data_IF_591628819435
#
_entry.id   IF_591628819435
#
_cell.length_a   1.000
_cell.length_b   1.000
_cell.length_c   1.000
_cell.angle_alpha   90.00
_cell.angle_beta   90.00
_cell.angle_gamma   90.00
#
_symmetry.space_group_name_H-M   'P 1'
#
loop_
_entity.id
_entity.type
_entity.pdbx_description
1 polymer ?
#
# COMPACT_ATOMS: atom_id res chain seq x y z
N UNK A 1 -17.32 3.88 -12.06
CA UNK A 1 -16.07 3.92 -10.70
C UNK A 1 -16.35 5.00 -9.87
N UNK A 2 -17.38 5.20 -9.17
CA UNK A 2 -18.08 6.83 -8.67
C UNK A 2 -17.06 6.56 -7.21
N UNK A 3 -16.09 7.73 -7.08
CA UNK A 3 -15.58 7.66 -5.88
C UNK A 3 -16.49 8.64 -5.39
N UNK A 4 -17.13 8.71 -3.71
CA UNK A 4 -17.72 9.38 -3.68
C UNK A 4 -16.44 10.20 -3.10
N UNK A 5 -17.22 11.60 -3.89
CA UNK A 5 -16.40 12.87 -4.41
C UNK A 5 -16.56 13.81 -2.90
N UNK A 6 -17.04 13.25 -1.83
CA UNK A 6 -17.29 14.32 -0.68
C UNK A 6 -15.51 14.70 -0.55
N UNK A 7 -15.33 16.17 -1.00
CA UNK A 7 -14.50 16.96 -0.57
C UNK A 7 -14.54 16.77 1.10
N UNK A 8 -13.39 16.17 1.42
CA UNK A 8 -13.55 16.20 3.15
C UNK A 8 -12.81 17.95 3.55
N UNK A 9 -13.92 18.77 3.96
CA UNK A 9 -13.42 20.03 4.28
C UNK A 9 -12.36 19.80 5.63
N UNK A 10 -12.22 18.95 6.61
CA UNK A 10 -11.28 18.65 7.66
C UNK A 10 -9.99 18.69 7.12
N UNK A 11 -9.52 17.49 5.82
CA UNK A 11 -8.42 17.42 4.97
C UNK A 11 -8.32 18.76 4.72
N UNK A 12 -8.92 19.48 4.14
CA UNK A 12 -8.88 20.68 3.24
C UNK A 12 -8.13 22.53 4.25
N UNK A 13 -9.08 21.83 5.09
CA UNK A 13 -9.02 23.05 6.16
C UNK A 13 -7.47 22.43 6.92
N UNK A 14 -7.39 21.38 7.32
CA UNK A 14 -5.89 21.06 7.82
C UNK A 14 -4.62 21.97 6.56
N UNK A 15 -4.73 20.79 5.13
CA UNK A 15 -3.82 21.54 4.69
C UNK A 15 -3.46 22.57 4.16
N UNK A 16 -5.10 23.76 4.01
CA UNK A 16 -4.68 24.74 4.12
C UNK A 16 -3.74 25.87 5.12
N UNK A 17 -4.25 25.07 6.88
CA UNK A 17 -3.52 25.48 7.57
C UNK A 17 -2.23 25.69 7.62
N UNK A 18 -1.69 24.08 7.57
CA UNK A 18 -0.60 24.08 7.24
C UNK A 18 0.46 24.51 6.22
N UNK A 19 -0.12 24.84 4.96
CA UNK A 19 0.31 25.90 4.23
C UNK A 19 0.70 27.32 4.44
N UNK A 20 -0.37 28.03 5.38
CA UNK A 20 -0.17 28.76 5.69
C UNK A 20 0.66 29.22 6.70
N UNK A 21 0.97 28.19 7.50
CA UNK A 21 2.20 28.12 8.84
C UNK A 21 3.08 28.03 8.16
N UNK A 22 3.87 27.22 7.13
CA UNK A 22 4.74 27.74 6.51
C UNK A 22 4.90 28.58 5.50
N UNK A 23 3.89 28.92 5.17
CA UNK A 23 4.26 30.47 4.22
C UNK A 23 4.54 31.49 5.50
N UNK A 24 3.94 31.65 6.59
CA UNK A 24 4.52 32.74 7.15
C UNK A 24 5.47 32.72 7.99
N UNK A 25 6.00 31.01 8.33
CA UNK A 25 7.34 30.83 8.89
C UNK A 25 8.29 31.68 7.96
N UNK A 26 8.16 31.12 6.43
CA UNK A 26 9.42 31.05 5.54
C UNK A 26 9.37 32.47 5.01
N UNK A 27 8.43 33.24 5.28
CA UNK A 27 8.19 34.29 5.01
C UNK A 27 8.65 36.17 6.11
N UNK A 28 7.80 35.41 7.40
CA UNK A 28 7.85 36.12 8.13
C UNK A 28 9.38 36.28 8.75
N UNK A 29 9.73 35.03 9.10
CA UNK A 29 11.34 35.14 9.98
C UNK A 29 12.47 35.53 8.85
N UNK A 30 12.44 35.82 7.66
CA UNK A 30 13.11 36.55 7.00
C UNK A 30 13.19 38.12 7.28
N UNK A 31 12.09 38.32 6.80
CA UNK A 31 11.41 40.11 6.97
C UNK A 31 11.17 40.61 8.16
N UNK A 32 11.17 40.01 9.55
CA UNK A 32 11.74 40.18 10.78
C UNK A 32 13.11 40.47 10.93
N UNK A 33 13.96 39.70 10.27
CA UNK A 33 15.30 39.87 10.18
C UNK A 33 15.83 40.64 9.66
N UNK A 34 15.43 41.32 8.74
CA UNK A 34 15.97 42.36 7.48
C UNK A 34 15.18 43.59 8.10
N UNK A 35 13.88 43.75 9.25
CA UNK A 35 13.62 44.69 9.87
C UNK A 35 14.57 45.09 10.96
N UNK A 36 15.11 44.49 11.09
CA UNK A 36 16.08 44.69 12.92
C UNK A 36 17.22 45.25 12.08
N UNK A 37 17.52 46.11 11.15
CA UNK A 37 19.17 46.50 10.97
C UNK A 37 19.03 47.58 11.36
N UNK A 38 19.71 47.58 12.94
CA UNK A 38 20.46 49.01 13.19
C UNK A 38 21.66 49.59 12.76
N UNK A 39 21.18 50.66 12.28
CA UNK A 39 22.06 51.59 11.08
C UNK A 39 22.92 52.38 12.07
N UNK A 40 22.73 52.22 13.75
CA UNK A 40 23.99 52.78 14.28
C UNK A 40 25.03 51.64 14.89
N UNK A 41 24.65 50.51 14.67
CA UNK A 41 24.83 48.90 15.08
C UNK A 41 26.47 48.38 14.09
N UNK A 42 25.78 48.60 12.81
CA UNK A 42 26.53 48.67 11.24
C UNK A 42 27.81 49.54 11.38
N UNK A 43 27.25 50.41 11.79
CA UNK A 43 28.84 51.52 11.74
C UNK A 43 29.87 50.98 12.74
N UNK A 44 29.45 50.67 13.71
CA UNK A 44 30.57 50.32 14.72
C UNK A 44 30.72 48.73 14.86
N UNK A 45 30.10 47.83 13.64
CA UNK A 45 30.35 46.67 13.56
C UNK A 45 31.69 46.57 12.49
N UNK A 46 31.69 47.82 12.08
CA UNK A 46 33.41 47.61 10.99
C UNK A 46 34.40 47.59 11.94
N UNK A 47 34.63 47.93 13.60
CA UNK A 47 35.74 47.86 14.10
C UNK A 47 35.28 46.29 15.21
N UNK A 48 34.67 45.93 15.31
CA UNK A 48 34.65 45.09 16.52
C UNK A 48 33.75 43.88 15.57
N UNK A 49 34.04 42.81 14.62
CA UNK A 49 34.07 41.92 14.02
C UNK A 49 33.39 40.36 14.68
N UNK A 50 32.15 39.99 14.49
CA UNK A 50 31.97 38.82 15.09
C UNK A 50 30.37 38.54 16.05
N UNK A 51 29.78 39.73 16.58
CA UNK A 51 28.48 39.12 17.09
C UNK A 51 27.01 39.10 16.39
N UNK A 52 27.10 40.00 14.96
CA UNK A 52 25.51 39.53 13.99
C UNK A 52 25.98 38.79 13.18
N UNK A 53 26.76 37.90 12.77
CA UNK A 53 26.39 36.86 11.60
C UNK A 53 26.16 35.37 12.37
N UNK A 54 26.46 35.57 13.64
CA UNK A 54 26.67 33.76 14.12
C UNK A 54 25.13 33.68 14.70
N UNK A 55 23.92 34.40 15.22
CA UNK A 55 22.84 34.38 15.17
C UNK A 55 22.04 33.63 13.68
N UNK A 56 22.22 34.64 12.51
CA UNK A 56 21.21 34.34 11.31
C UNK A 56 21.84 32.85 11.03
N UNK A 57 23.60 32.37 10.88
CA UNK A 57 23.72 31.26 10.31
C UNK A 57 22.82 30.28 11.36
N UNK A 58 22.68 30.18 12.55
CA UNK A 58 21.63 29.25 13.31
C UNK A 58 20.84 29.01 12.65
N UNK A 59 20.15 30.20 12.51
CA UNK A 59 18.71 30.01 12.05
C UNK A 59 18.45 28.69 10.54
N UNK A 60 19.18 29.43 9.83
CA UNK A 60 19.55 28.69 8.48
C UNK A 60 19.90 27.23 8.56
N UNK A 61 20.89 27.21 9.73
CA UNK A 61 21.12 25.75 10.09
C UNK A 61 20.20 25.04 10.50
N UNK A 62 19.39 25.26 11.48
CA UNK A 62 17.76 24.85 11.97
C UNK A 62 17.21 24.07 10.80
N UNK A 63 16.65 25.49 10.14
CA UNK A 63 16.25 24.99 8.94
C UNK A 63 16.25 23.85 8.18
N UNK A 64 17.77 23.70 7.77
CA UNK A 64 18.37 22.48 7.23
C UNK A 64 18.28 21.39 8.07
N UNK A 65 18.63 21.19 8.86
CA UNK A 65 18.10 20.15 10.08
C UNK A 65 16.79 19.44 10.31
N UNK A 66 15.59 20.61 10.06
CA UNK A 66 14.53 19.94 10.09
C UNK A 66 14.32 20.04 8.63
N UNK A 67 14.63 20.09 7.42
CA UNK A 67 14.51 20.02 5.96
C UNK A 67 14.91 18.61 5.96
N UNK A 68 16.01 18.02 6.35
CA UNK A 68 16.69 16.87 6.43
C UNK A 68 16.01 16.11 7.32
N UNK A 69 15.49 16.14 8.45
CA UNK A 69 14.58 14.93 9.27
C UNK A 69 13.47 14.80 8.77
N UNK A 70 13.11 15.78 7.89
CA UNK A 70 11.34 15.55 7.51
C UNK A 70 11.30 14.38 6.02
N UNK A 71 12.68 14.98 5.17
CA UNK A 71 13.30 13.87 4.21
C UNK A 71 13.54 12.95 4.58
N UNK A 72 13.96 12.71 5.79
CA UNK A 72 14.16 11.18 6.42
C UNK A 72 13.18 10.07 6.79
N UNK A 73 11.91 10.93 7.38
CA UNK A 73 11.03 10.66 7.97
C UNK A 73 9.82 10.05 6.15
N UNK A 74 10.49 10.94 5.29
CA UNK A 74 9.49 10.42 3.92
C UNK A 74 10.25 9.28 3.29
N UNK A 75 11.07 9.26 3.37
CA UNK A 75 11.91 8.24 2.70
C UNK A 75 11.65 6.98 3.52
N UNK A 76 11.83 6.88 4.82
CA UNK A 76 11.78 5.66 5.51
C UNK A 76 10.88 5.37 5.18
N UNK A 77 9.50 5.82 5.29
CA UNK A 77 7.97 5.89 4.99
C UNK A 77 7.60 4.97 3.83
N UNK A 78 8.13 5.90 2.70
CA UNK A 78 8.20 5.29 0.90
C UNK A 78 9.22 3.85 1.02
N UNK A 79 10.17 3.68 2.18
CA UNK A 79 10.99 2.19 1.77
C UNK A 79 10.12 1.37 2.90
N UNK A 80 9.16 1.66 3.70
CA UNK A 80 8.59 0.85 4.07
C UNK A 80 7.26 0.13 3.62
N UNK A 81 6.62 1.73 2.83
CA UNK A 81 5.54 1.12 2.01
C UNK A 81 5.71 0.48 0.69
N UNK A 82 6.80 0.38 0.60
CA UNK A 82 7.70 -0.66 -0.91
C UNK A 82 7.62 -1.39 -0.73
N UNK A 83 8.21 -2.09 0.74
CA UNK A 83 8.78 -3.36 1.00
C UNK A 83 6.89 -4.04 1.37
N UNK A 84 6.09 -3.14 2.17
CA UNK A 84 4.56 -3.70 2.54
C UNK A 84 4.33 -4.04 1.17
N UNK A 85 4.09 -3.23 0.03
CA UNK A 85 3.72 -3.56 -1.28
C UNK A 85 4.43 -4.31 -1.81
N UNK A 86 5.76 -4.99 -1.53
CA UNK A 86 6.37 -5.97 -2.32
C UNK A 86 5.77 -7.23 -1.68
N UNK A 87 5.65 -7.88 -0.66
CA UNK A 87 5.04 -8.70 0.47
C UNK A 87 3.46 -9.29 0.22
N UNK A 88 3.35 -7.98 -0.42
CA UNK A 88 1.71 -8.42 -0.32
C UNK A 88 1.90 -8.98 -1.88
N UNK A 89 2.59 -8.69 -3.30
CA UNK A 89 2.59 -8.98 -4.78
C UNK A 89 3.43 -10.27 -4.31
N UNK A 90 4.12 -11.03 -3.50
CA UNK A 90 4.69 -11.89 -3.44
C UNK A 90 3.77 -13.11 -2.31
N UNK A 91 3.01 -12.35 -1.36
CA UNK A 91 1.71 -12.92 -0.91
C UNK A 91 1.06 -13.79 -1.84
N UNK A 92 0.42 -15.29 -1.70
CA UNK A 92 -0.33 -16.37 -1.88
C UNK A 92 -2.05 -15.33 -1.69
N UNK A 93 -2.88 -15.25 -2.62
CA UNK A 93 -3.77 -15.45 -1.70
C UNK A 93 -4.74 -16.59 -1.75
N UNK A 94 -4.28 -17.85 -1.47
CA UNK A 94 -4.93 -19.02 -1.59
C UNK A 94 -5.87 -19.49 -2.52
N UNK A 95 -5.93 -18.56 -3.53
CA UNK A 95 -6.37 -19.30 -4.88
C UNK A 95 -5.41 -18.80 -5.94
N UNK A 96 -5.78 -19.84 -7.52
CA UNK A 96 -4.86 -19.44 -8.60
C UNK A 96 -5.24 -18.23 -9.22
N UNK A 97 -4.27 -16.97 -9.43
CA UNK A 97 -4.18 -15.73 -10.15
C UNK A 97 -3.81 -15.99 -11.42
N UNK A 98 -3.14 -16.80 -12.16
CA UNK A 98 -3.01 -17.23 -13.27
C UNK A 98 -4.12 -18.23 -14.03
N UNK A 99 -4.31 -17.98 -15.60
CA UNK A 99 -5.43 -18.53 -15.67
C UNK A 99 -6.40 -19.14 -15.65
N UNK A 100 -7.23 -18.26 -14.92
CA UNK A 100 -8.52 -17.76 -14.67
C UNK A 100 -9.35 -16.75 -14.85
N UNK A 101 -10.25 -16.48 -15.56
CA UNK A 101 -10.61 -15.30 -15.86
C UNK A 101 -12.27 -14.61 -15.05
N UNK A 102 -12.82 -13.93 -14.69
CA UNK A 102 -13.76 -13.61 -14.91
C UNK A 102 -14.34 -12.52 -15.55
N UNK A 103 -15.86 -12.64 -15.48
CA UNK A 103 -17.00 -12.05 -15.98
C UNK A 103 -18.25 -12.35 -15.16
N UNK A 104 -19.23 -10.81 -15.14
CA UNK A 104 -20.48 -11.53 -14.95
C UNK A 104 -21.12 -10.59 -15.93
N UNK A 105 -22.51 -11.36 -16.24
CA UNK A 105 -23.54 -11.09 -16.64
C UNK A 105 -24.85 -10.73 -15.30
N UNK A 106 -25.59 -9.11 -15.81
CA UNK A 106 -26.79 -8.36 -14.96
C UNK A 106 -27.92 -8.91 -15.29
N UNK A 107 -27.66 -9.96 -14.51
CA UNK A 107 -29.69 -10.60 -15.00
C UNK A 107 -30.77 -9.95 -13.83
N UNK A 108 -29.95 -9.13 -12.86
CA UNK A 108 -30.69 -8.57 -12.03
C UNK A 108 -31.61 -7.34 -12.32
N UNK A 109 -30.54 -6.60 -13.21
CA UNK A 109 -30.79 -5.45 -13.94
C UNK A 109 -32.04 -5.47 -15.36
N UNK A 110 -31.71 -7.28 -15.43
CA UNK A 110 -32.45 -7.06 -16.96
C UNK A 110 -33.81 -8.02 -16.51
N UNK A 111 -33.89 -8.02 -15.58
CA UNK A 111 -35.26 -8.42 -14.52
C UNK A 111 -35.49 -9.84 -14.62
N UNK A 112 -34.82 -10.51 -14.33
CA UNK A 112 -34.65 -12.34 -14.04
C UNK A 112 -35.54 -12.47 -13.24
N UNK A 113 -35.65 -13.38 -12.97
CA UNK A 113 -36.39 -13.92 -11.81
C UNK A 113 -35.43 -15.11 -11.50
N UNK A 114 -35.09 -16.09 -10.08
CA UNK A 114 -34.60 -16.96 -9.89
C UNK A 114 -34.40 -18.09 -10.89
N UNK A 115 -35.60 -18.65 -11.39
CA UNK A 115 -35.86 -19.44 -11.95
C UNK A 115 -35.43 -19.33 -13.41
N UNK A 116 -35.74 -18.32 -14.19
CA UNK A 116 -34.80 -18.05 -15.18
C UNK A 116 -33.30 -17.86 -15.06
N UNK A 117 -33.26 -17.35 -13.92
CA UNK A 117 -31.78 -16.80 -13.97
C UNK A 117 -31.11 -18.32 -13.92
N UNK A 118 -30.91 -19.15 -12.93
CA UNK A 118 -30.98 -20.32 -13.23
C UNK A 118 -30.63 -21.00 -14.14
N UNK A 119 -31.59 -20.76 -15.10
CA UNK A 119 -31.86 -21.72 -16.57
C UNK A 119 -30.54 -21.24 -17.29
N UNK A 120 -30.52 -19.88 -17.55
CA UNK A 120 -30.06 -19.19 -18.05
C UNK A 120 -28.22 -19.57 -17.68
N UNK A 121 -27.85 -19.48 -16.24
CA UNK A 121 -26.65 -19.47 -15.79
C UNK A 121 -25.87 -20.88 -15.95
N UNK A 122 -27.03 -22.25 -15.90
CA UNK A 122 -27.10 -23.72 -16.05
C UNK A 122 -27.08 -23.82 -17.61
N UNK A 123 -27.12 -23.03 -19.01
CA UNK A 123 -27.08 -23.36 -19.97
C UNK A 123 -25.84 -22.43 -20.23
N UNK A 124 -25.57 -21.78 -19.85
CA UNK A 124 -24.43 -20.96 -20.04
C UNK A 124 -23.18 -21.58 -19.44
N UNK A 125 -23.25 -22.43 -18.25
CA UNK A 125 -21.86 -23.02 -18.17
C UNK A 125 -21.43 -24.12 -18.93
N UNK A 126 -22.79 -24.67 -19.11
CA UNK A 126 -22.34 -25.98 -20.24
C UNK A 126 -22.23 -25.75 -21.86
N UNK A 127 -22.76 -24.56 -22.35
CA UNK A 127 -22.03 -24.08 -23.65
C UNK A 127 -20.44 -23.21 -23.21
N UNK A 128 -20.12 -22.93 -22.46
CA UNK A 128 -18.82 -22.65 -22.44
C UNK A 128 -18.11 -23.43 -21.30
N UNK A 129 -18.29 -24.15 -21.02
CA UNK A 129 -17.45 -25.95 -21.05
C UNK A 129 -17.20 -26.49 -22.93
N UNK A 130 -17.86 -26.29 -23.34
CA UNK A 130 -17.39 -26.73 -24.77
C UNK A 130 -16.78 -25.97 -25.85
N UNK A 131 -16.37 -24.67 -25.10
CA UNK A 131 -15.32 -23.63 -25.91
C UNK A 131 -13.95 -24.07 -25.53
N UNK A 132 -13.30 -24.22 -26.75
CA UNK A 132 -12.01 -24.26 -27.28
C UNK A 132 -11.07 -23.79 -26.39
N UNK A 133 -10.51 -24.75 -25.55
CA UNK A 133 -9.51 -23.91 -24.12
C UNK A 133 -9.78 -23.69 -22.68
N UNK A 134 -11.26 -23.87 -23.26
CA UNK A 134 -11.54 -23.99 -21.49
C UNK A 134 -11.50 -25.72 -20.90
N UNK A 135 -10.67 -25.58 -19.58
CA UNK A 135 -10.63 -26.63 -19.01
C UNK A 135 -11.93 -26.72 -17.91
N UNK A 136 -12.21 -25.79 -16.82
CA UNK A 136 -13.44 -25.68 -16.48
C UNK A 136 -13.97 -24.73 -15.99
N UNK A 137 -15.40 -24.28 -16.05
CA UNK A 137 -16.29 -23.18 -15.75
C UNK A 137 -17.39 -23.52 -14.82
N UNK A 138 -17.31 -22.38 -14.03
CA UNK A 138 -18.24 -21.87 -12.47
C UNK A 138 -18.90 -20.98 -12.74
N UNK A 139 -20.19 -20.69 -11.25
CA UNK A 139 -20.50 -19.56 -10.95
C UNK A 139 -20.46 -19.36 -9.70
N UNK A 140 -19.82 -18.55 -9.06
CA UNK A 140 -19.68 -18.04 -7.57
C UNK A 140 -20.31 -16.69 -7.24
N UNK A 141 -20.80 -16.08 -6.28
CA UNK A 141 -21.84 -15.05 -5.73
C UNK A 141 -21.02 -13.96 -5.56
N UNK A 142 -19.51 -14.58 -4.65
CA UNK A 142 -18.59 -13.31 -4.36
C UNK A 142 -17.24 -13.68 -4.87
N UNK A 143 -17.47 -12.52 -5.84
CA UNK A 143 -15.79 -12.63 -6.08
C UNK A 143 -14.61 -12.21 -5.11
N UNK A 144 -13.71 -12.75 -5.04
CA UNK A 144 -12.70 -12.79 -3.94
C UNK A 144 -11.68 -11.38 -4.18
N UNK A 145 -11.78 -10.64 -3.71
CA UNK A 145 -10.55 -9.30 -3.30
C UNK A 145 -11.38 -8.22 -4.33
N UNK A 146 -13.08 -8.43 -4.61
CA UNK A 146 -13.83 -7.58 -5.27
C UNK A 146 -13.96 -6.14 -4.39
N UNK A 147 -14.60 -5.58 -4.96
CA UNK A 147 -15.69 -4.25 -4.35
C UNK A 147 -17.06 -5.02 -4.16
N UNK A 148 -17.99 -5.26 -2.98
CA UNK A 148 -18.99 -5.91 -2.85
C UNK A 148 -19.55 -6.52 -1.53
N UNK A 149 -20.26 -6.78 -1.41
CA UNK A 149 -21.33 -7.10 -0.28
C UNK A 149 -20.56 -8.80 -0.49
N UNK A 150 -20.37 -8.85 0.74
CA UNK A 150 -19.64 -10.25 1.40
C UNK A 150 -20.97 -11.11 2.63
N UNK A 151 -20.80 -12.08 1.80
CA UNK A 151 -21.91 -13.17 2.52
C UNK A 151 -21.60 -13.16 3.75
N UNK A 152 -22.36 -12.78 4.80
CA UNK A 152 -21.88 -13.40 6.18
C UNK A 152 -23.59 -13.94 6.46
N UNK A 153 -23.04 -14.49 7.47
CA UNK A 153 -24.33 -15.10 8.74
C UNK A 153 -24.17 -15.43 9.86
N UNK A 154 -24.64 -15.60 11.08
CA UNK A 154 -24.15 -16.09 12.36
C UNK A 154 -24.67 -17.67 12.27
N UNK A 155 -23.23 -18.44 12.75
CA UNK A 155 -23.27 -19.95 12.76
C UNK A 155 -23.86 -19.78 13.90
N UNK A 156 -24.17 -21.86 14.08
CA UNK A 156 -24.34 -22.40 15.30
C UNK A 156 -23.45 -23.83 14.63
N UNK A 157 -22.99 -23.99 15.48
CA UNK A 157 -21.30 -25.27 15.29
C UNK A 157 -22.33 -26.50 15.93
N UNK A 158 -22.41 -27.68 15.87
CA UNK A 158 -22.70 -28.94 16.36
C UNK A 158 -21.47 -29.21 17.69
N UNK A 159 -21.82 -29.07 19.01
CA UNK A 159 -20.96 -29.37 20.01
C UNK A 159 -20.16 -28.27 20.53
N UNK A 160 -20.28 -27.09 19.69
CA UNK A 160 -19.39 -26.25 20.01
C UNK A 160 -20.34 -25.22 21.25
N UNK A 161 -19.83 -24.55 22.56
CA UNK A 161 -20.23 -23.77 23.04
C UNK A 161 -20.20 -22.36 23.17
N UNK A 162 -19.96 -20.99 22.28
CA UNK A 162 -19.83 -19.96 22.14
C UNK A 162 -19.88 -19.32 23.80
N UNK A 163 -18.95 -18.04 23.80
CA UNK A 163 -19.09 -17.89 25.05
C UNK A 163 -20.52 -16.48 25.03
N UNK A 164 -20.85 -16.20 26.21
CA UNK A 164 -22.02 -15.49 26.13
C UNK A 164 -22.23 -14.23 25.24
N UNK A 165 -21.03 -13.65 24.85
CA UNK A 165 -20.49 -12.41 24.60
C UNK A 165 -20.71 -12.35 23.34
N UNK A 166 -19.86 -13.65 22.43
CA UNK A 166 -19.96 -13.89 21.26
C UNK A 166 -20.91 -15.04 20.56
N UNK A 167 -21.23 -14.03 19.58
CA UNK A 167 -22.25 -14.36 18.35
C UNK A 167 -21.07 -14.90 17.10
N UNK A 168 -20.83 -16.01 16.65
CA UNK A 168 -20.11 -16.08 16.00
C UNK A 168 -21.05 -16.14 14.54
N UNK A 169 -20.28 -15.32 13.79
CA UNK A 169 -20.56 -14.50 12.33
C UNK A 169 -19.54 -15.27 11.78
N UNK A 170 -19.58 -15.90 10.66
CA UNK A 170 -18.56 -16.18 9.23
C UNK A 170 -19.01 -15.96 8.10
N UNK A 171 -18.17 -15.73 7.32
CA UNK A 171 -18.65 -15.32 5.94
C UNK A 171 -18.23 -16.47 5.49
N UNK A 172 -19.24 -16.38 4.45
CA UNK A 172 -19.84 -17.93 3.11
C UNK A 172 -19.60 -17.10 1.76
N UNK A 173 -19.58 -17.73 1.02
CA UNK A 173 -19.64 -18.12 -0.75
C UNK A 173 -20.72 -18.82 -1.25
N UNK A 174 -21.91 -18.66 -2.26
CA UNK A 174 -22.48 -19.56 -2.73
C UNK A 174 -21.33 -20.12 -4.27
N UNK A 175 -21.04 -21.43 -4.29
CA UNK A 175 -20.67 -21.21 -5.77
C UNK A 175 -21.37 -22.70 -6.06
N UNK A 176 -20.70 -22.33 -6.97
CA UNK A 176 -21.16 -23.92 -8.30
C UNK A 176 -20.48 -25.18 -8.12
N UNK A 177 -20.61 -26.25 -8.59
CA UNK A 177 -19.71 -27.52 -8.64
C UNK A 177 -18.06 -26.70 -9.47
N UNK A 178 -17.00 -27.51 -9.36
CA UNK A 178 -15.72 -27.77 -9.36
C UNK A 178 -14.98 -26.08 -9.16
N UNK A 179 -16.18 -25.72 -8.24
CA UNK A 179 -15.10 -24.03 -8.12
C UNK A 179 -14.08 -24.21 -7.31
N UNK A 180 -13.94 -25.19 -6.76
CA UNK A 180 -12.49 -24.90 -5.61
C UNK A 180 -10.98 -25.32 -7.02
N UNK A 181 -11.63 -26.03 -7.71
CA UNK A 181 -10.84 -26.70 -8.63
C UNK A 181 -10.39 -25.98 -9.54
N UNK A 182 -11.08 -25.06 -10.13
CA UNK A 182 -11.60 -23.88 -10.85
C UNK A 182 -10.71 -22.93 -10.67
N UNK A 183 -10.63 -22.03 -9.33
CA UNK A 183 -10.12 -21.58 -8.36
C UNK A 183 -8.49 -21.78 -7.75
N UNK A 184 -8.05 -23.27 -8.35
CA UNK A 184 -7.24 -24.00 -7.72
C UNK A 184 -6.93 -23.36 -6.24
N UNK A 185 -7.86 -24.03 -5.35
CA UNK A 185 -7.88 -23.87 -4.05
C UNK A 185 -8.00 -25.38 -3.84
N UNK A 186 -6.83 -25.84 -2.81
CA UNK A 186 -6.41 -26.95 -2.89
C UNK A 186 -7.88 -28.02 -1.86
N UNK A 187 -8.31 -28.87 -1.88
CA UNK A 187 -9.22 -29.16 -1.32
C UNK A 187 -7.95 -30.34 -0.06
N UNK A 188 -8.33 -30.39 1.00
CA UNK A 188 -7.37 -31.16 2.12
C UNK A 188 -7.75 -32.35 2.68
N UNK A 189 -9.58 -32.47 2.69
CA UNK A 189 -10.04 -33.30 3.04
C UNK A 189 -11.32 -33.54 2.65
N UNK A 190 -12.06 -34.88 2.54
CA UNK A 190 -13.59 -34.73 2.21
C UNK A 190 -13.42 -34.97 0.90
N UNK A 191 -14.48 -34.48 -0.03
CA UNK A 191 -15.07 -33.76 -1.30
C UNK A 191 -15.71 -32.60 -1.48
N UNK A 192 -15.46 -31.66 -2.39
CA UNK A 192 -15.72 -30.72 -3.53
C UNK A 192 -17.53 -30.87 -3.54
N UNK A 193 -18.47 -29.87 -4.17
CA UNK A 193 -19.43 -30.32 -4.43
C UNK A 193 -19.91 -30.60 -5.59
N UNK A 194 -20.38 -31.23 -5.73
CA UNK A 194 -21.45 -32.33 -7.01
C UNK A 194 -22.61 -32.18 -6.98
N UNK A 195 -22.68 -31.91 -8.58
CA UNK A 195 -24.41 -31.91 -9.13
C UNK A 195 -25.23 -32.41 -8.32
N UNK A 196 -25.42 -33.80 -7.58
CA UNK A 196 -26.10 -34.38 -6.70
C UNK A 196 -26.53 -33.38 -5.40
N UNK A 197 -26.00 -32.62 -5.26
CA UNK A 197 -26.03 -31.15 -3.87
C UNK A 197 -27.02 -30.43 -4.39
N UNK A 198 -27.95 -30.44 -4.92
CA UNK A 198 -29.31 -29.74 -5.04
C UNK A 198 -30.42 -29.36 -4.05
N UNK A 199 -31.25 -28.90 -4.06
CA UNK A 199 -32.35 -28.60 -3.27
C UNK A 199 -33.33 -29.78 -2.49
N UNK A 200 -33.23 -31.01 -3.02
CA UNK A 200 -33.74 -32.25 -3.04
C UNK A 200 -33.00 -33.03 -1.23
N UNK A 201 -31.68 -32.77 -2.47
CA UNK A 201 -30.59 -33.69 -1.19
C UNK A 201 -30.40 -32.83 0.16
N UNK A 202 -29.77 -33.68 1.39
CA UNK A 202 -29.24 -32.93 2.79
C UNK A 202 -28.45 -31.60 2.03
N UNK A 203 -28.50 -30.64 2.99
CA UNK A 203 -27.73 -29.62 3.04
C UNK A 203 -25.86 -29.66 3.01
N UNK A 204 -25.42 -29.16 1.93
CA UNK A 204 -24.14 -29.26 2.40
C UNK A 204 -23.31 -27.91 2.61
N UNK A 205 -21.87 -28.23 3.39
CA UNK A 205 -21.23 -27.34 3.59
C UNK A 205 -19.20 -27.62 3.12
N UNK A 206 -18.84 -26.91 2.35
CA UNK A 206 -17.21 -26.87 3.12
C UNK A 206 -16.77 -25.51 3.45
N UNK A 207 -15.98 -26.34 4.40
CA UNK A 207 -15.53 -24.84 5.79
C UNK A 207 -14.18 -25.15 5.27
N UNK A 208 -13.41 -24.11 5.30
CA UNK A 208 -11.41 -23.64 5.40
C UNK A 208 -10.92 -24.47 6.42
N UNK A 209 -9.71 -24.14 6.46
CA UNK A 209 -9.15 -25.09 7.71
C UNK A 209 -9.12 -23.92 8.68
N UNK A 210 -9.14 -22.57 8.89
CA UNK A 210 -9.23 -21.89 10.07
C UNK A 210 -10.58 -22.29 10.71
N UNK A 211 -11.24 -21.95 10.15
CA UNK A 211 -13.01 -22.61 10.35
C UNK A 211 -13.24 -23.99 11.18
N UNK A 212 -12.49 -25.20 10.72
CA UNK A 212 -12.36 -26.34 10.99
C UNK A 212 -11.39 -26.28 12.78
N UNK A 213 -10.08 -25.94 12.11
CA UNK A 213 -9.38 -25.53 13.41
C UNK A 213 -9.97 -24.94 14.75
N UNK A 214 -10.68 -23.81 14.59
CA UNK A 214 -11.78 -23.04 15.48
C UNK A 214 -12.78 -23.50 16.31
N UNK A 215 -13.42 -24.19 15.65
CA UNK A 215 -14.66 -25.08 15.88
C UNK A 215 -14.83 -26.63 16.39
N UNK A 216 -13.83 -27.27 15.58
CA UNK A 216 -13.75 -28.68 15.68
C UNK A 216 -12.05 -28.95 16.37
N UNK A 217 -11.62 -27.83 16.39
CA UNK A 217 -10.15 -28.07 17.46
C UNK A 217 -9.15 -29.50 17.04
N UNK A 218 -8.85 -30.09 16.44
CA UNK A 218 -7.86 -31.26 16.04
C UNK A 218 -9.21 -32.74 16.27
N UNK A 219 -10.22 -32.29 15.75
CA UNK A 219 -11.49 -33.35 15.17
C UNK A 219 -11.57 -33.30 13.73
N UNK A 220 -11.69 -34.58 13.31
CA UNK A 220 -12.02 -34.01 11.85
C UNK A 220 -13.73 -33.52 11.80
N UNK A 221 -13.64 -32.26 10.74
CA UNK A 221 -14.93 -31.49 10.52
C UNK A 221 -16.00 -32.19 9.46
N UNK A 222 -15.11 -33.23 8.75
CA UNK A 222 -16.26 -34.05 8.03
C UNK A 222 -17.57 -35.54 8.67
N UNK A 223 -18.21 -34.49 8.27
CA UNK A 223 -19.94 -35.52 8.56
C UNK A 223 -20.10 -34.58 9.70
N UNK A 224 -20.02 -33.34 10.26
CA UNK A 224 -20.28 -32.77 11.57
C UNK A 224 -21.40 -31.55 11.13
N UNK A 225 -22.31 -31.03 11.63
CA UNK A 225 -22.93 -30.28 11.13
C UNK A 225 -22.47 -29.10 11.83
N UNK A 226 -22.73 -28.08 10.71
CA UNK A 226 -23.16 -26.11 11.14
C UNK A 226 -24.29 -25.98 10.62
N UNK A 227 -24.69 -25.08 11.75
CA UNK A 227 -26.23 -24.51 11.57
C UNK A 227 -26.12 -22.81 10.78
N UNK A 228 -26.56 -22.72 9.55
CA UNK A 228 -25.95 -21.52 8.79
C UNK A 228 -27.98 -20.57 8.29
N UNK A 229 -28.15 -19.47 8.58
CA UNK A 229 -29.45 -19.42 8.56
C UNK A 229 -30.62 -19.92 9.43
N UNK A 230 -30.15 -20.64 10.31
CA UNK A 230 -31.28 -21.98 11.09
C UNK A 230 -31.59 -23.35 10.36
N UNK A 231 -30.52 -23.46 9.27
CA UNK A 231 -30.52 -24.37 8.53
C UNK A 231 -29.58 -25.58 9.27
N UNK A 232 -29.34 -26.68 9.12
CA UNK A 232 -28.36 -27.63 9.66
C UNK A 232 -27.26 -28.04 8.34
N UNK A 233 -26.03 -27.54 7.91
CA UNK A 233 -25.76 -28.57 6.78
C UNK A 233 -23.97 -29.00 7.19
N UNK A 234 -24.09 -30.15 6.50
CA UNK A 234 -23.13 -31.52 6.83
C UNK A 234 -22.36 -30.72 5.75
N UNK A 235 -20.62 -30.66 6.99
CA UNK A 235 -19.25 -29.99 6.30
C UNK A 235 -19.05 -31.86 5.65
N UNK A 236 -18.69 -31.37 4.48
CA UNK A 236 -18.61 -32.67 3.60
C UNK A 236 -17.10 -32.70 2.54
N UNK A 237 -16.47 -31.32 2.98
CA UNK A 237 -15.09 -31.04 2.90
C UNK A 237 -14.08 -29.97 3.48
N UNK A 238 -12.86 -30.20 3.34
CA UNK A 238 -12.30 -29.05 4.16
C UNK A 238 -11.21 -28.55 2.90
N UNK A 239 -11.44 -27.20 2.50
CA UNK A 239 -10.70 -26.62 2.10
C UNK A 239 -9.25 -25.51 2.71
N UNK A 240 -8.16 -25.29 1.67
CA UNK A 240 -6.90 -24.29 2.02
C UNK A 240 -8.24 -23.35 2.10
N UNK A 241 -7.21 -22.50 3.00
CA UNK A 241 -7.77 -21.14 3.56
C UNK A 241 -7.34 -19.90 2.40
N UNK A 242 -8.74 -19.12 1.92
CA UNK A 242 -8.54 -17.89 0.96
C UNK A 242 -8.69 -16.78 1.22
N UNK A 243 -8.23 -16.03 1.19
CA UNK A 243 -8.29 -14.37 0.93
C UNK A 243 -9.42 -13.75 0.18
N UNK A 244 -10.73 -13.30 0.60
CA UNK A 244 -11.59 -12.90 0.14
C UNK A 244 -11.95 -11.21 0.16
N UNK A 245 -11.43 -10.45 0.99
CA UNK A 245 -11.89 -9.01 1.37
C UNK A 245 -10.41 -8.45 1.22
N UNK A 246 -9.23 -8.88 1.30
CA UNK A 246 -8.04 -8.23 0.74
C UNK A 246 -6.72 -9.39 0.86
N UNK A 247 -5.73 -9.11 -0.16
CA UNK A 247 -4.53 -9.40 0.04
C UNK A 247 -4.15 -9.92 1.89
N UNK A 248 -4.02 -8.36 2.52
CA UNK A 248 -4.02 -8.51 3.84
C UNK A 248 -4.45 -9.23 4.66
N UNK A 249 -5.67 -9.82 4.57
CA UNK A 249 -6.10 -10.30 5.92
C UNK A 249 -5.75 -11.65 6.34
N UNK A 250 -5.85 -11.67 7.47
CA UNK A 250 -5.29 -12.89 8.54
C UNK A 250 -6.47 -14.01 8.08
N UNK A 251 -5.97 -15.49 7.61
CA UNK A 251 -6.80 -16.65 7.76
C UNK A 251 -8.06 -16.24 8.38
N UNK A 252 -9.35 -16.16 8.13
CA UNK A 252 -10.52 -15.97 9.28
C UNK A 252 -11.22 -17.42 8.55
N UNK A 253 -12.07 -18.04 9.82
CA UNK A 253 -13.44 -18.65 9.20
C UNK A 253 -14.06 -18.18 8.35
N UNK A 254 -14.07 -19.52 7.35
CA UNK A 254 -14.84 -19.18 5.81
C UNK A 254 -15.53 -20.44 5.63
N UNK A 255 -16.63 -20.27 5.21
CA UNK A 255 -17.24 -21.56 4.12
C UNK A 255 -17.82 -21.60 3.09
N UNK A 256 -18.15 -22.33 2.42
CA UNK A 256 -18.39 -22.75 0.80
C UNK A 256 -19.98 -23.20 1.13
N UNK A 257 -20.87 -22.89 0.30
CA UNK A 257 -22.38 -23.41 0.06
C UNK A 257 -22.80 -23.44 -1.14
N UNK A 258 -22.87 -25.07 -1.96
CA UNK A 258 -23.88 -25.28 -3.23
C UNK A 258 -24.68 -24.17 -4.04
N UNK A 259 -24.43 -23.37 -4.73
CA UNK A 259 -25.19 -22.67 -5.39
C UNK A 259 -26.60 -23.33 -6.06
N UNK A 260 -26.61 -24.60 -6.00
CA UNK A 260 -27.85 -25.72 -5.51
C UNK A 260 -28.72 -25.12 -4.83
N UNK A 261 -28.33 -25.63 -3.64
CA UNK A 261 -29.04 -25.43 -2.52
C UNK A 261 -29.27 -23.82 -2.25
N UNK A 262 -28.17 -22.69 -2.64
CA UNK A 262 -28.57 -22.03 -2.40
C UNK A 262 -28.12 -20.53 -3.32
N UNK A 263 -29.56 -20.70 -4.35
CA UNK A 263 -29.34 -19.62 -5.15
C UNK A 263 -29.42 -18.56 -5.66
N UNK A 264 -28.16 -17.49 -5.53
CA UNK A 264 -27.99 -16.33 -6.56
C UNK A 264 -28.25 -15.59 -7.50
N UNK A 265 -28.96 -14.63 -8.33
CA UNK A 265 -29.11 -14.47 -9.90
C UNK A 265 -28.13 -13.71 -9.85
N UNK A 266 -27.21 -13.14 -9.19
CA UNK A 266 -26.28 -12.09 -9.23
C UNK A 266 -24.84 -12.80 -8.95
N UNK A 267 -24.64 -13.48 -9.65
CA UNK A 267 -23.30 -14.20 -9.53
C UNK A 267 -22.51 -13.94 -11.06
N UNK A 268 -21.35 -14.59 -10.60
CA UNK A 268 -19.85 -14.14 -11.66
C UNK A 268 -19.56 -15.71 -12.42
N UNK A 269 -18.93 -15.38 -13.66
CA UNK A 269 -18.94 -17.15 -13.85
C UNK A 269 -17.52 -16.82 -14.17
N UNK A 270 -16.50 -17.96 -14.14
CA UNK A 270 -15.30 -17.84 -13.79
C UNK A 270 -14.85 -19.32 -14.65
N UNK A 271 -13.80 -18.89 -15.18
CA UNK A 271 -13.88 -19.57 -16.23
C UNK A 271 -12.05 -20.16 -16.37
N UNK A 272 -11.73 -21.42 -16.21
CA UNK A 272 -10.36 -21.96 -15.93
C UNK A 272 -10.31 -22.04 -17.66
N UNK A 273 -9.03 -21.13 -18.10
CA UNK A 273 -8.14 -21.19 -19.35
C UNK A 273 -6.66 -20.81 -19.15
N UNK A 274 -5.93 -21.72 -20.17
CA UNK A 274 -4.75 -21.03 -20.96
C UNK A 274 -4.69 -19.78 -21.99
N UNK A 275 -5.98 -19.59 -22.22
CA UNK A 275 -6.06 -18.47 -23.23
C UNK A 275 -6.34 -17.03 -22.59
N UNK A 276 -6.22 -15.76 -23.44
CA UNK A 276 -5.90 -14.62 -22.89
C UNK A 276 -7.66 -14.21 -22.87
N UNK A 277 -8.10 -13.09 -21.78
CA UNK A 277 -9.30 -12.55 -21.48
C UNK A 277 -9.71 -11.81 -22.89
N UNK A 278 -8.77 -11.59 -23.34
CA UNK A 278 -9.18 -10.82 -25.04
C UNK A 278 -10.07 -11.56 -25.85
N UNK A 279 -8.93 -13.10 -26.04
CA UNK A 279 -9.40 -14.24 -27.02
C UNK A 279 -10.66 -14.66 -26.03
N UNK A 280 -10.91 -14.73 -25.29
CA UNK A 280 -11.96 -15.50 -24.70
C UNK A 280 -13.28 -14.72 -24.43
N UNK A 281 -12.74 -13.35 -24.16
CA UNK A 281 -14.20 -12.46 -24.15
C UNK A 281 -14.92 -12.82 -25.41
N UNK A 282 -14.31 -12.91 -26.36
CA UNK A 282 -15.58 -12.78 -28.13
C UNK A 282 -16.10 -13.97 -27.75
N UNK A 283 -15.38 -15.19 -27.32
CA UNK A 283 -16.50 -16.25 -27.32
C UNK A 283 -17.53 -16.16 -26.36
N UNK A 284 -17.27 -15.74 -25.00
CA UNK A 284 -18.26 -15.69 -24.05
C UNK A 284 -19.09 -14.45 -24.55
N UNK A 285 -18.96 -13.63 -25.25
CA UNK A 285 -19.93 -12.34 -25.58
C UNK A 285 -21.21 -13.58 -26.52
N UNK A 286 -20.81 -14.20 -27.29
CA UNK A 286 -21.16 -15.16 -28.58
C UNK A 286 -22.32 -16.07 -27.89
N UNK A 287 -21.45 -16.95 -26.81
CA UNK A 287 -22.43 -17.80 -26.21
C UNK A 287 -23.49 -16.76 -24.99
N UNK A 288 -22.92 -16.10 -24.72
CA UNK A 288 -24.32 -15.16 -23.53
C UNK A 288 -25.43 -14.42 -24.89
N UNK A 289 -24.58 -14.19 -26.10
CA UNK A 289 -25.87 -13.63 -26.93
C UNK A 289 -26.81 -14.36 -27.76
N UNK A 290 -26.32 -15.66 -27.87
CA UNK A 290 -27.21 -17.03 -28.31
C UNK A 290 -27.97 -17.13 -27.13
N UNK A 291 -28.06 -17.05 -25.92
CA UNK A 291 -29.06 -17.73 -24.44
C UNK A 291 -30.05 -16.52 -24.70
N UNK A 292 -29.63 -14.93 -24.45
CA UNK A 292 -30.67 -13.80 -24.35
C UNK A 292 -29.49 -12.56 -25.57
N UNK A 293 -30.30 -11.85 -26.54
CA UNK A 293 -29.48 -10.93 -27.69
C UNK A 293 -29.25 -9.83 -26.49
N UNK A 294 -30.46 -9.51 -25.74
CA UNK A 294 -30.34 -8.02 -24.97
C UNK A 294 -29.04 -8.08 -23.91
N UNK A 295 -28.57 -9.18 -23.26
CA UNK A 295 -27.54 -9.34 -22.39
C UNK A 295 -26.16 -9.39 -23.43
N UNK A 296 -25.30 -8.43 -22.32
CA UNK A 296 -24.22 -8.40 -22.70
C UNK A 296 -22.89 -8.66 -21.31
N UNK A 297 -21.85 -9.59 -21.55
CA UNK A 297 -21.11 -10.60 -20.31
C UNK A 297 -20.04 -8.78 -20.42
N UNK A 298 -20.17 -7.88 -18.46
CA UNK A 298 -19.21 -7.26 -18.22
C UNK A 298 -17.75 -7.72 -18.97
N UNK A 299 -16.85 -6.53 -18.70
CA UNK A 299 -15.29 -6.97 -19.11
C UNK A 299 -14.82 -8.05 -18.58
N UNK A 300 -14.00 -8.96 -19.50
CA UNK A 300 -13.58 -10.50 -18.54
C UNK A 300 -11.69 -9.53 -18.28
N UNK A 301 -11.94 -9.66 -17.11
CA UNK A 301 -10.47 -9.95 -16.52
C UNK A 301 -10.34 -11.11 -15.77
N UNK A 302 -8.85 -11.46 -15.69
CA UNK A 302 -7.88 -12.39 -15.19
C UNK A 302 -8.59 -12.07 -13.75
N UNK A 303 -8.08 -12.87 -12.91
CA UNK A 303 -8.00 -12.97 -11.08
C UNK A 303 -6.35 -12.38 -10.64
N UNK A 304 -5.44 -12.17 -11.65
CA UNK A 304 -4.14 -11.54 -11.07
C UNK A 304 -4.37 -9.88 -11.41
N UNK A 305 -5.36 -9.72 -12.63
CA UNK A 305 -5.72 -8.42 -12.58
C UNK A 305 -6.75 -7.75 -11.41
N UNK A 306 -7.46 -8.57 -11.34
CA UNK A 306 -8.21 -7.90 -9.99
C UNK A 306 -7.30 -8.05 -8.52
N UNK A 307 -6.80 -8.55 -8.31
CA UNK A 307 -5.28 -8.51 -7.70
C UNK A 307 -4.66 -7.27 -7.45
N UNK A 308 -4.22 -7.46 -8.47
CA UNK A 308 -3.66 -6.15 -9.08
C UNK A 308 -4.45 -4.19 -8.62
N UNK A 309 -5.81 -4.55 -8.97
CA UNK A 309 -7.00 -3.50 -8.58
C UNK A 309 -7.32 -3.34 -7.18
N UNK A 310 -7.22 -4.24 -6.76
CA UNK A 310 -7.52 -4.31 -5.43
C UNK A 310 -5.94 -3.57 -4.10
N UNK A 311 -4.80 -3.91 -5.09
CA UNK A 311 -3.86 -3.24 -4.77
C UNK A 311 -3.93 -1.57 -5.01
N UNK A 312 -4.30 -1.40 -5.71
CA UNK A 312 -4.19 -0.14 -6.37
C UNK A 312 -3.97 1.32 -5.76
N UNK A 313 -4.60 1.32 -4.43
CA UNK A 313 -4.11 2.40 -3.91
C UNK A 313 -3.32 2.38 -3.03
N UNK A 314 -2.59 0.90 -2.26
CA UNK A 314 -1.23 0.98 -1.95
C UNK A 314 -0.54 1.43 -2.63
N UNK A 315 -0.44 1.10 -4.37
CA UNK A 315 0.21 1.76 -5.15
C UNK A 315 0.78 2.97 -5.80
N UNK A 316 -0.58 3.61 -5.66
CA UNK A 316 -0.24 4.97 -5.40
C UNK A 316 -0.04 5.96 -4.38
N UNK A 317 -0.38 5.46 -3.08
CA UNK A 317 0.32 5.61 -1.83
C UNK A 317 1.70 5.55 -2.18
N UNK A 318 2.49 4.56 -2.19
CA UNK A 318 3.37 4.21 -2.32
C UNK A 318 4.43 5.29 -3.50
N UNK A 319 4.05 5.31 -4.51
CA UNK A 319 4.61 6.32 -5.74
C UNK A 319 4.45 7.83 -4.97
N UNK A 320 3.08 8.74 -4.44
CA UNK A 320 2.75 10.00 -3.90
C UNK A 320 3.74 10.49 -3.00
N UNK A 321 4.05 9.11 -2.04
CA UNK A 321 4.92 8.88 -0.62
C UNK A 321 6.47 9.09 -1.09
N UNK A 322 7.01 8.15 -2.30
CA UNK A 322 7.74 8.03 -2.86
C UNK A 322 8.35 9.93 -3.72
N UNK A 323 7.40 10.07 -3.93
CA UNK A 323 7.61 11.66 -5.07
C UNK A 323 7.61 12.48 -4.39
N UNK A 324 7.08 12.77 -3.09
CA UNK A 324 6.93 13.31 -2.36
C UNK A 324 8.54 13.79 -1.37
N UNK A 325 9.01 12.16 -1.10
CA UNK A 325 10.38 11.97 -0.69
C UNK A 325 11.55 11.92 -1.52
N UNK A 326 11.60 12.20 -2.77
CA UNK A 326 12.23 12.49 -3.77
C UNK A 326 12.39 14.14 -3.64
N UNK A 327 11.53 15.18 -3.66
CA UNK A 327 11.74 16.38 -3.79
C UNK A 327 11.75 16.85 -2.37
N UNK A 328 11.55 16.47 -1.32
CA UNK A 328 11.95 16.84 -0.32
C UNK A 328 13.67 16.82 0.04
N UNK A 329 14.41 15.27 -0.95
CA UNK A 329 15.58 15.02 -0.73
C UNK A 329 16.33 16.25 -1.77
N UNK A 330 15.43 16.42 -2.36
CA UNK A 330 16.56 17.37 -3.57
C UNK A 330 16.30 19.13 -2.82
N UNK A 331 15.23 19.25 -2.28
CA UNK A 331 15.08 20.32 -1.23
C UNK A 331 16.09 20.55 -0.11
N UNK A 332 16.52 19.27 0.50
CA UNK A 332 17.56 19.18 1.40
C UNK A 332 18.83 18.96 1.17
N UNK A 333 19.08 18.69 -0.28
CA UNK A 333 20.28 19.10 -0.84
C UNK A 333 20.57 20.30 -1.21
N UNK A 334 19.38 20.86 -1.93
CA UNK A 334 20.09 22.75 -2.79
C UNK A 334 19.70 23.26 -1.02
N UNK A 335 19.67 23.05 -0.49
CA UNK A 335 19.37 23.57 0.96
C UNK A 335 20.66 23.92 2.12
N UNK A 336 21.35 22.28 2.02
CA UNK A 336 22.72 21.58 2.12
C UNK A 336 23.72 22.35 1.43
N UNK A 337 23.73 22.86 0.19
CA UNK A 337 24.10 23.21 -0.52
C UNK A 337 24.51 24.78 -0.06
N UNK A 338 23.37 25.48 -0.32
CA UNK A 338 22.84 27.05 0.23
C UNK A 338 23.88 27.41 1.10
N UNK A 339 23.18 26.58 2.30
CA UNK A 339 24.00 27.02 3.87
C UNK A 339 25.88 26.99 4.01
N UNK A 340 26.35 25.58 3.14
CA UNK A 340 27.49 25.43 2.63
C UNK A 340 28.14 26.28 2.56
N UNK A 341 27.70 26.66 1.12
CA UNK A 341 28.48 27.88 0.08
C UNK A 341 28.39 28.29 0.93
N UNK A 342 27.35 29.50 1.21
CA UNK A 342 27.31 30.56 2.13
C UNK A 342 28.00 30.91 3.80
N UNK A 343 28.61 29.28 3.94
CA UNK A 343 29.52 29.64 4.93
C UNK A 343 30.61 29.05 4.49
N UNK A 344 31.26 29.06 3.22
CA UNK A 344 32.94 28.82 2.78
C UNK A 344 32.98 30.64 2.31
N UNK A 345 32.05 31.48 1.78
CA UNK A 345 31.94 32.73 1.32
C UNK A 345 32.40 33.41 2.27
N UNK A 346 31.56 33.19 3.66
CA UNK A 346 31.57 34.06 4.74
C UNK A 346 33.17 33.87 5.65
N UNK A 347 33.47 32.72 5.20
CA UNK A 347 34.50 32.52 5.86
C UNK A 347 36.06 32.39 4.93
N UNK A 348 35.88 32.95 3.70
CA UNK A 348 36.76 33.26 3.12
C UNK A 348 38.06 33.57 3.21
N UNK A 349 38.26 34.60 3.85
CA UNK A 349 39.27 35.67 4.36
C UNK A 349 40.01 34.92 5.53
N UNK A 350 39.20 33.60 6.58
CA UNK A 350 39.83 32.87 7.65
C UNK A 350 40.49 31.69 6.79
N UNK A 351 40.02 31.36 5.71
CA UNK A 351 40.29 29.87 5.10
C UNK A 351 41.57 30.58 4.45
N UNK A 352 41.66 31.87 3.75
CA UNK A 352 42.65 32.41 3.12
C UNK A 352 43.77 33.07 3.67
N UNK A 353 44.07 32.98 5.15
CA UNK A 353 44.74 33.28 6.17
C UNK A 353 45.16 31.72 6.51
N UNK A 354 44.39 30.95 6.87
CA UNK A 354 44.98 29.74 7.35
C UNK A 354 45.64 29.02 6.22
N UNK A 355 45.35 28.83 4.43
CA UNK A 355 46.36 28.86 3.35
C UNK A 355 47.74 29.29 3.28
N UNK A 356 47.80 30.63 3.39
CA UNK A 356 48.45 31.56 3.72
C UNK A 356 49.91 31.46 4.68
N UNK A 357 49.35 30.59 6.23
CA UNK A 357 50.01 29.87 7.07
C UNK A 357 50.16 28.41 6.95
N UNK A 358 50.09 28.01 5.63
CA UNK A 358 50.71 26.74 5.09
C UNK A 358 49.56 25.22 5.73
N UNK A 359 47.97 26.19 5.90
CA UNK A 359 47.28 24.97 5.88
C UNK A 359 47.43 24.38 4.50
N UNK A 360 46.98 22.60 4.36
CA UNK A 360 46.51 22.03 3.08
C UNK A 360 45.39 22.42 3.10
N UNK A 361 44.83 22.31 1.81
CA UNK A 361 43.56 22.09 1.06
C UNK A 361 42.83 20.76 1.34
N UNK A 362 43.53 19.89 1.81
CA UNK A 362 42.69 18.79 2.71
C UNK A 362 42.19 18.86 3.43
N UNK A 363 42.73 19.89 4.52
CA UNK A 363 42.53 20.46 5.92
C UNK A 363 41.09 21.37 5.98
N UNK A 364 41.06 22.03 4.83
CA UNK A 364 39.86 22.94 4.65
C UNK A 364 38.45 22.09 3.87
N UNK A 365 38.92 21.07 3.01
CA UNK A 365 38.21 20.45 2.42
C UNK A 365 37.27 19.25 3.83
N UNK A 366 37.97 18.77 4.53
CA UNK A 366 37.66 17.88 5.73
C UNK A 366 36.90 19.13 6.73
N UNK A 367 37.05 20.11 7.01
CA UNK A 367 36.63 21.20 7.98
C UNK A 367 34.91 21.57 7.45
N UNK A 368 35.24 21.53 5.86
CA UNK A 368 33.55 22.05 5.10
C UNK A 368 33.11 20.60 5.47
N UNK A 369 32.96 19.86 4.68
CA UNK A 369 32.36 18.62 5.02
C UNK A 369 32.38 17.96 6.29
N UNK A 370 32.91 18.19 7.32
CA UNK A 370 32.33 17.70 8.40
C UNK A 370 31.24 18.71 9.19
N UNK A 371 30.88 19.75 8.87
CA UNK A 371 29.80 20.90 9.07
C UNK A 371 28.77 20.54 8.69
N UNK A 372 28.75 20.27 6.86
CA UNK A 372 27.89 19.90 6.29
C UNK A 372 27.20 17.97 6.90
N UNK A 373 28.14 17.39 7.12
CA UNK A 373 27.99 16.36 7.91
C UNK A 373 27.25 15.89 9.57
N UNK A 374 27.93 17.45 9.72
CA UNK A 374 27.20 17.31 11.66
C UNK A 374 25.47 17.99 11.19
N UNK A 375 25.53 18.93 10.27
CA UNK A 375 24.01 19.44 9.96
C UNK A 375 23.31 17.88 9.96
N UNK A 376 23.61 17.27 8.62
CA UNK A 376 22.76 16.03 8.59
C UNK A 376 22.43 15.14 9.64
N UNK A 377 24.20 14.93 10.21
CA UNK A 377 23.72 13.75 11.26
C UNK A 377 23.18 14.45 12.20
N UNK A 378 22.64 15.51 12.72
CA UNK A 378 21.71 16.03 13.67
C UNK A 378 20.29 15.76 13.06
N UNK A 379 19.88 16.70 11.48
CA UNK A 379 18.84 16.23 10.89
C UNK A 379 18.62 14.40 10.63
N UNK A 380 19.55 13.78 10.74
CA UNK A 380 19.16 12.27 10.60
C UNK A 380 18.81 11.63 11.69
N UNK A 381 19.12 12.10 13.02
CA UNK A 381 18.84 11.69 14.57
C UNK A 381 17.21 12.38 14.72
N UNK A 382 17.67 13.27 14.35
CA UNK A 382 16.00 13.98 15.14
C UNK A 382 14.75 13.43 13.98
N UNK A 383 15.24 13.15 12.82
CA UNK A 383 14.46 12.18 11.56
C UNK A 383 14.31 10.76 12.30
N UNK A 384 15.16 10.09 12.94
CA UNK A 384 14.97 8.49 12.97
C UNK A 384 14.40 8.95 14.77
N UNK A 385 14.17 9.80 15.69
CA UNK A 385 13.70 9.47 16.37
C UNK A 385 11.92 10.28 16.15
N UNK A 386 11.78 10.93 15.15
CA UNK A 386 10.37 11.00 14.49
C UNK A 386 9.74 9.86 13.74
N UNK A 387 10.95 9.25 13.17
CA UNK A 387 10.26 8.39 12.45
C UNK A 387 9.78 6.83 12.86
N UNK A 388 10.17 6.54 14.19
CA UNK A 388 10.08 5.62 15.16
C UNK A 388 8.81 5.55 15.94
N UNK A 389 7.95 6.98 15.98
CA UNK A 389 7.11 7.24 16.44
C UNK A 389 5.80 7.51 15.47
N UNK A 390 6.43 8.13 14.37
CA UNK A 390 5.54 8.15 13.60
C UNK A 390 5.05 6.75 12.55
N UNK A 391 6.05 5.62 12.37
CA UNK A 391 5.87 4.69 11.92
C UNK A 391 4.92 3.52 12.36
N UNK A 392 4.79 3.92 13.70
CA UNK A 392 3.75 3.43 14.86
C UNK A 392 2.35 3.85 14.44
N UNK A 393 2.00 4.96 14.23
CA UNK A 393 0.86 5.27 13.11
C UNK A 393 0.37 4.68 11.66
N UNK A 394 1.43 4.35 11.56
CA UNK A 394 1.52 3.30 9.92
C UNK A 394 1.49 1.95 10.23
N UNK A 395 1.83 1.93 11.40
CA UNK A 395 1.74 0.12 11.84
C UNK A 395 0.55 -0.98 11.15
N UNK A 396 -0.57 -0.02 11.04
CA UNK A 396 -2.14 -1.08 10.33
C UNK A 396 -2.32 -0.90 8.68
N UNK A 397 -1.32 -0.12 8.45
CA UNK A 397 -0.93 0.22 7.17
C UNK A 397 0.21 -0.83 6.45
N UNK A 398 0.85 -1.20 7.39
CA UNK A 398 1.94 -2.31 6.14
C UNK A 398 1.46 -3.74 6.71
N UNK A 399 1.70 -4.33 5.95
CA UNK A 399 1.81 -5.68 6.24
C UNK A 399 2.80 -6.52 5.89
N UNK A 400 2.95 -7.47 6.96
CA UNK A 400 4.51 -8.26 7.00
C UNK A 400 5.29 -7.61 7.53
N UNK A 401 5.73 -6.02 7.22
CA UNK A 401 5.92 -5.20 7.47
C UNK A 401 6.73 -4.83 8.94
N UNK A 402 8.31 -4.67 9.85
CA UNK A 402 7.90 -3.81 10.94
C UNK A 402 7.95 -2.68 10.83
N UNK A 403 7.49 -1.61 11.65
CA UNK A 403 7.58 -0.18 11.43
C UNK A 403 8.66 -0.03 11.84
N UNK A 404 9.69 -0.89 12.76
CA UNK A 404 11.26 -0.89 13.31
C UNK A 404 12.37 -1.12 12.02
N UNK A 405 11.81 -1.43 10.74
CA UNK A 405 12.20 -2.43 9.47
C UNK A 405 14.21 -1.60 9.31
N UNK A 406 14.88 -2.95 9.67
CA UNK A 406 16.32 -1.78 9.55
C UNK A 406 16.64 -1.83 7.85
N UNK A 407 16.35 -2.32 6.99
CA UNK A 407 16.21 -2.14 5.81
C UNK A 407 15.88 -0.95 5.00
N UNK A 408 14.31 -0.53 5.42
CA UNK A 408 14.03 0.39 5.06
C UNK A 408 14.53 1.65 6.09
N UNK A 409 15.02 1.93 7.03
CA UNK A 409 16.13 3.17 7.50
C UNK A 409 17.55 2.86 7.22
N UNK A 410 17.93 1.90 7.02
CA UNK A 410 19.42 1.94 6.77
C UNK A 410 19.43 2.37 5.36
N UNK A 411 18.37 1.98 4.49
CA UNK A 411 18.07 2.35 2.88
C UNK A 411 18.20 4.01 2.81
N UNK A 412 17.19 4.77 3.60
CA UNK A 412 17.28 6.39 4.24
C UNK A 412 18.47 7.00 4.17
N UNK A 413 19.06 6.56 5.45
CA UNK A 413 20.35 6.74 5.92
C UNK A 413 21.29 6.68 4.92
N UNK A 414 21.51 5.60 3.96
CA UNK A 414 22.49 5.57 2.83
C UNK A 414 22.41 6.39 1.72
N UNK A 415 20.86 6.42 1.06
CA UNK A 415 20.37 7.80 0.06
C UNK A 415 20.36 8.99 0.71
N UNK A 416 20.30 9.58 2.18
CA UNK A 416 20.33 10.76 2.84
C UNK A 416 22.03 11.20 2.95
N UNK A 417 23.00 10.33 3.06
CA UNK A 417 24.05 10.42 3.21
C UNK A 417 24.61 10.48 1.82
N UNK A 418 24.61 10.20 1.04
CA UNK A 418 25.22 10.09 -0.60
C UNK A 418 24.17 11.83 -0.62
N UNK A 419 23.16 12.07 -1.07
CA UNK A 419 22.86 13.22 -0.99
C UNK A 419 23.70 14.59 -0.92
N UNK A 420 23.83 13.96 0.76
CA UNK A 420 24.77 15.33 1.43
C UNK A 420 26.09 15.11 1.35
N UNK A 421 26.78 14.12 1.08
CA UNK A 421 28.10 14.45 0.66
C UNK A 421 28.01 14.73 -0.81
N UNK A 422 26.78 14.80 -1.91
CA UNK A 422 27.15 15.39 -3.59
C UNK A 422 26.55 16.89 -3.03
N UNK A 423 25.69 17.24 -2.56
CA UNK A 423 25.93 18.61 -2.06
C UNK A 423 26.79 19.12 -1.75
N UNK A 424 27.39 18.47 -0.69
CA UNK A 424 28.54 19.61 0.18
C UNK A 424 30.12 19.33 -0.62
N UNK A 425 29.72 18.66 -1.31
CA UNK A 425 31.33 18.41 -2.67
C UNK A 425 31.51 20.04 -3.04
N UNK A 426 30.65 20.30 -4.20
CA UNK A 426 30.97 21.74 -4.60
C UNK A 426 31.61 22.46 -4.01
N UNK A 427 30.44 23.13 -2.68
CA UNK A 427 31.44 23.47 -2.00
C UNK A 427 32.67 23.74 -1.45
N UNK A 428 33.09 22.67 -0.64
CA UNK A 428 34.24 22.17 -0.04
C UNK A 428 34.99 22.84 -1.37
N UNK A 429 35.51 22.24 -2.93
CA UNK A 429 36.09 21.97 -4.12
C UNK A 429 36.43 23.27 -4.04
N UNK A 430 35.40 24.21 -4.00
CA UNK A 430 35.81 25.95 -4.71
C UNK A 430 36.41 26.47 -3.31
N UNK A 431 36.18 26.23 -1.82
CA UNK A 431 36.92 26.09 -0.64
C UNK A 431 38.27 25.95 -0.78
N UNK A 432 38.98 25.01 -1.69
CA UNK A 432 40.13 24.86 -1.97
C UNK A 432 41.13 25.49 -2.62
N UNK A 433 40.08 26.06 -3.96
CA UNK A 433 40.75 26.74 -4.95
C UNK A 433 40.42 28.43 -4.98
N UNK A 434 40.47 28.61 -3.68
CA UNK A 434 40.75 30.08 -3.18
C UNK A 434 41.82 30.44 -3.35
N UNK A 435 42.49 31.56 -4.32
CA UNK A 435 44.10 32.57 -4.33
C UNK A 435 44.09 32.93 -3.03
N UNK A 436 44.99 32.80 -1.55
CA UNK A 436 45.38 33.53 -0.82
C UNK A 436 45.63 34.59 -0.92
N UNK A 437 46.21 34.98 -1.99
CA UNK A 437 46.83 36.01 -2.82
C UNK A 437 45.54 37.24 -3.30
N UNK A 438 44.44 37.17 -3.47
CA UNK A 438 43.68 37.81 -4.10
C UNK A 438 42.51 38.24 -2.89
N UNK A 439 42.26 37.07 -1.79
CA UNK A 439 41.28 37.22 -0.69
C UNK A 439 42.31 38.21 0.38
N UNK A 440 43.63 38.65 0.08
CA UNK A 440 44.11 39.22 1.20
C UNK A 440 44.56 40.22 0.53
N UNK A 441 44.39 40.97 -0.69
CA UNK A 441 44.52 42.21 -1.46
C UNK A 441 42.92 43.33 -1.60
N UNK A 442 42.03 42.57 -1.26
CA UNK A 442 40.20 43.10 -1.25
C UNK A 442 40.14 43.28 0.36
#
# INVERSE_FOLDING_TARGET
>A
MHLPGEIDWRVLAVSAGVCLIATLVVGLVPAMQSSKIDLAGALKADSAGVVGGRRRGWVRSGLVVVQVSLSFILLVGAGLLLQSLEKIRTSSPGFSTHGVIYTSVDLVSAGYDAQRARTFQDELIERVKGLPGVETATFARVMPLGYGTYSSSPIAVDGYVAPPEEQPTVEYNEVGEEYLATMGIPLVAGREFARADDERSALVAVVNETMAERYWRGKNPIGERVQVKGRWMQVVGVAKDSKYESVRETAKPFFYVPRRQNFAVGAGLYVRTPLSPETMAAGLAREVHALDGNLAPYEAITLQEQVERSTSAQKVAVTLVGVLGGLALLLAAIGLYGVMSYAVSQSTRELGLRMALGAEASNLWRLVMSRGLALTGGGMLLGVAAALVLTRLLGNYLFKVSPRDPLAFGAAFAVMTIAALAACFLPAWRATRTDPARVLRD
#
